data_IF_476270031180
#
_entry.id   IF_476270031180
#
_cell.length_a   1.000
_cell.length_b   1.000
_cell.length_c   1.000
_cell.angle_alpha   90.00
_cell.angle_beta   90.00
_cell.angle_gamma   90.00
#
_symmetry.space_group_name_H-M   'P 1'
#
loop_
_entity.id
_entity.type
_entity.pdbx_description
1 polymer ?
#
# COMPACT_ATOMS: atom_id res chain seq x y z
N UNK A 1 -0.01 -5.31 28.13
CA UNK A 1 -1.14 -4.28 28.56
C UNK A 1 -1.97 -3.40 27.37
N UNK A 2 -3.10 -3.70 27.47
CA UNK A 2 -4.04 -3.03 26.15
C UNK A 2 -4.45 -2.10 26.29
N UNK A 3 -4.55 -0.84 25.88
CA UNK A 3 -5.19 0.27 25.81
C UNK A 3 -6.46 0.55 25.31
N UNK A 4 -7.44 0.86 26.01
CA UNK A 4 -8.90 1.16 24.85
C UNK A 4 -9.23 2.81 25.68
N UNK A 5 -9.91 2.78 24.92
CA UNK A 5 -10.72 4.64 24.89
C UNK A 5 -12.20 3.62 24.93
N UNK A 6 -13.03 4.64 26.01
CA UNK A 6 -14.07 4.91 25.73
C UNK A 6 -14.91 6.02 24.95
N UNK A 7 -15.63 5.64 24.33
CA UNK A 7 -16.76 6.65 23.01
C UNK A 7 -18.25 6.18 23.25
N UNK A 8 -19.13 6.59 23.13
CA UNK A 8 -20.43 6.67 23.33
C UNK A 8 -20.72 5.24 23.91
N UNK A 9 -20.25 4.60 24.83
CA UNK A 9 -20.71 3.84 25.82
C UNK A 9 -19.82 2.59 24.88
N UNK A 10 -18.88 2.79 24.35
CA UNK A 10 -18.54 1.34 23.81
C UNK A 10 -16.55 1.59 23.96
N UNK A 11 -15.86 0.52 24.00
CA UNK A 11 -14.47 0.82 23.92
C UNK A 11 -13.61 0.50 22.82
N UNK A 12 -12.42 0.86 22.03
CA UNK A 12 -11.62 0.29 21.34
C UNK A 12 -10.56 0.54 21.59
N UNK A 13 -9.86 -0.36 21.03
CA UNK A 13 -8.08 -0.09 21.13
C UNK A 13 -7.38 0.56 20.48
N UNK A 14 -6.49 1.48 20.55
CA UNK A 14 -5.66 2.25 19.84
C UNK A 14 -4.42 1.17 19.23
N UNK A 15 -4.29 -0.16 20.48
CA UNK A 15 -3.46 -0.64 20.67
C UNK A 15 -3.21 -1.88 21.05
N UNK A 16 -2.77 -2.91 20.52
CA UNK A 16 -3.12 -4.59 21.32
C UNK A 16 -4.29 -5.20 20.59
N UNK A 17 -4.56 -5.38 19.15
CA UNK A 17 -5.68 -5.85 18.49
C UNK A 17 -4.96 -7.36 18.10
N UNK A 18 -3.71 -7.29 17.92
CA UNK A 18 -3.15 -9.30 17.79
C UNK A 18 -3.64 -9.67 19.35
N UNK A 19 -3.24 -9.21 20.58
CA UNK A 19 -3.67 -9.56 21.84
C UNK A 19 -4.78 -9.91 22.55
N UNK A 20 -5.41 -8.71 21.81
CA UNK A 20 -7.10 -9.11 21.76
C UNK A 20 -8.12 -10.17 21.00
N UNK A 21 -7.28 -10.19 19.78
CA UNK A 21 -7.79 -11.24 18.72
C UNK A 21 -7.35 -12.75 19.41
N UNK A 22 -5.98 -12.96 19.88
CA UNK A 22 -5.68 -14.31 20.64
C UNK A 22 -5.92 -14.27 21.67
N UNK A 23 -6.45 -13.66 22.70
CA UNK A 23 -7.62 -13.64 23.81
C UNK A 23 -9.43 -13.85 23.44
N UNK A 24 -9.45 -14.09 22.77
CA UNK A 24 -10.99 -14.03 21.97
C UNK A 24 -10.72 -15.18 21.47
N UNK A 25 -9.90 -15.64 20.67
CA UNK A 25 -9.25 -16.86 19.89
C UNK A 25 -9.29 -18.19 21.33
N UNK A 26 -9.29 -18.01 22.36
CA UNK A 26 -8.27 -18.64 23.37
C UNK A 26 -10.50 -18.83 24.57
N UNK A 27 -11.05 -17.61 24.05
CA UNK A 27 -12.48 -17.78 24.89
C UNK A 27 -12.36 -16.95 25.76
N UNK A 28 -11.50 -16.36 26.50
CA UNK A 28 -11.75 -14.78 26.88
C UNK A 28 -12.81 -14.02 27.31
N UNK A 29 -13.30 -14.17 28.28
CA UNK A 29 -14.86 -13.63 28.29
C UNK A 29 -14.62 -12.42 29.01
N UNK A 30 -13.43 -11.74 29.53
CA UNK A 30 -13.35 -10.45 30.00
C UNK A 30 -11.15 -10.31 30.14
N UNK A 31 -11.13 -9.31 30.04
CA UNK A 31 -9.71 -8.62 29.52
C UNK A 31 -9.30 -7.36 30.77
N UNK A 32 -8.25 -7.33 31.15
CA UNK A 32 -7.65 -6.22 31.97
C UNK A 32 -6.95 -5.39 30.56
N UNK A 33 -7.81 -3.95 30.63
CA UNK A 33 -7.38 -2.86 29.73
C UNK A 33 -7.19 -1.41 30.78
N UNK A 34 -6.19 -0.92 30.08
CA UNK A 34 -6.01 0.51 30.84
C UNK A 34 -6.71 1.43 29.54
N UNK A 35 -7.96 2.40 30.70
CA UNK A 35 -8.79 3.16 29.91
C UNK A 35 -8.44 4.44 29.18
N UNK A 36 -7.81 5.06 28.69
CA UNK A 36 -7.23 6.33 28.41
C UNK A 36 -8.81 6.84 28.04
N UNK A 37 -9.10 8.45 28.70
CA UNK A 37 -9.86 9.47 28.16
C UNK A 37 -9.81 10.28 27.27
N UNK A 38 -8.34 10.92 27.03
CA UNK A 38 -8.09 11.88 26.30
C UNK A 38 -7.65 11.32 25.24
N UNK A 39 -8.70 11.94 24.00
CA UNK A 39 -8.61 11.53 22.33
C UNK A 39 -6.49 11.60 21.92
N UNK A 40 -6.11 13.13 22.68
CA UNK A 40 -4.79 12.96 21.87
C UNK A 40 -3.80 11.77 22.26
N UNK A 41 -4.08 11.71 24.01
CA UNK A 41 -3.00 10.31 24.16
C UNK A 41 -3.52 8.94 23.15
N UNK A 42 -4.43 8.47 23.19
CA UNK A 42 -5.13 7.58 22.06
C UNK A 42 -4.69 7.90 20.78
N UNK A 43 -4.18 8.93 20.26
CA UNK A 43 -3.80 9.24 18.65
C UNK A 43 -2.01 9.13 18.86
N UNK A 44 -1.66 9.69 19.78
CA UNK A 44 0.08 9.22 20.33
C UNK A 44 -0.11 7.88 20.54
N UNK A 45 -1.13 6.91 20.84
CA UNK A 45 -0.54 5.86 20.78
C UNK A 45 -0.38 4.94 19.41
N UNK A 46 -1.79 4.88 19.26
CA UNK A 46 -1.56 4.93 17.19
C UNK A 46 -0.04 5.58 16.38
N UNK A 47 0.63 6.74 16.85
CA UNK A 47 1.30 7.07 16.29
C UNK A 47 2.91 6.89 16.55
N UNK A 48 3.12 6.32 17.92
CA UNK A 48 3.99 5.41 18.75
C UNK A 48 4.19 4.22 18.67
N UNK A 49 3.00 3.22 18.01
CA UNK A 49 3.00 2.11 17.84
C UNK A 49 3.18 1.62 16.23
N UNK A 50 4.18 2.61 15.71
CA UNK A 50 4.97 1.98 14.32
C UNK A 50 5.71 1.27 14.82
N UNK A 51 5.87 -0.05 14.78
CA UNK A 51 6.98 -0.88 14.92
C UNK A 51 7.74 -0.98 13.65
N UNK A 52 9.13 -0.91 13.99
CA UNK A 52 9.60 -0.80 12.84
C UNK A 52 9.57 -1.63 11.68
N UNK A 53 8.57 -1.31 11.36
CA UNK A 53 8.43 -2.13 9.68
C UNK A 53 9.71 -2.94 8.96
N UNK A 54 9.90 -4.20 8.63
CA UNK A 54 11.14 -4.65 8.11
C UNK A 54 11.27 -4.50 6.74
N UNK A 55 10.20 -4.79 5.93
CA UNK A 55 9.94 -4.63 4.18
C UNK A 55 8.80 -3.62 4.39
N UNK A 56 8.07 -3.74 2.49
CA UNK A 56 7.45 -3.00 2.26
C UNK A 56 5.68 -3.04 2.61
N UNK A 57 5.78 -4.22 2.31
CA UNK A 57 4.51 -4.64 3.11
C UNK A 57 4.05 -4.04 4.07
N UNK A 58 5.52 -4.70 5.32
CA UNK A 58 4.84 -4.45 6.28
C UNK A 58 4.44 -2.78 6.88
N UNK A 59 5.17 -2.11 5.83
CA UNK A 59 5.30 -0.91 6.20
C UNK A 59 4.12 -0.10 5.54
N UNK A 60 3.34 -0.93 4.40
CA UNK A 60 2.02 -0.17 3.74
C UNK A 60 0.98 -0.60 4.72
N UNK A 61 1.31 -1.98 5.19
CA UNK A 61 0.39 -2.16 6.02
C UNK A 61 -0.35 -1.22 7.40
N UNK A 62 0.83 -1.03 7.85
CA UNK A 62 1.13 -0.07 9.22
C UNK A 62 0.60 1.23 8.58
N UNK A 63 0.85 2.08 7.80
CA UNK A 63 0.97 3.23 7.54
C UNK A 63 -0.91 3.35 7.16
N UNK A 64 -1.46 2.21 6.66
CA UNK A 64 -3.00 2.33 6.16
C UNK A 64 -3.75 2.06 7.49
N UNK A 65 -3.37 1.16 8.28
CA UNK A 65 -4.02 1.02 9.81
C UNK A 65 -3.83 2.79 10.31
N UNK A 66 -2.86 2.88 10.57
CA UNK A 66 -2.39 4.50 10.86
C UNK A 66 -3.56 5.21 10.56
N UNK A 67 -3.46 5.31 9.31
CA UNK A 67 -4.36 6.36 8.37
C UNK A 67 -5.96 5.98 8.44
N UNK A 68 -6.15 5.19 8.64
CA UNK A 68 -7.84 4.63 8.85
C UNK A 68 -8.02 4.54 10.46
N UNK A 69 -7.51 4.57 11.46
CA UNK A 69 -6.86 4.81 13.00
C UNK A 69 -7.51 6.25 13.02
N UNK A 70 -6.24 7.26 12.21
CA UNK A 70 -6.36 8.90 12.52
C UNK A 70 -7.83 9.34 12.19
N UNK A 71 -8.78 8.87 10.88
CA UNK A 71 -9.13 9.52 10.13
C UNK A 71 -10.78 9.48 10.76
N UNK A 72 -10.58 8.80 11.79
CA UNK A 72 -11.82 8.26 13.00
C UNK A 72 -11.57 9.50 14.11
N UNK A 73 -10.62 10.26 14.07
CA UNK A 73 -10.39 11.05 15.42
C UNK A 73 -10.16 12.30 14.66
N UNK A 74 -9.22 12.28 13.64
CA UNK A 74 -8.76 13.97 13.23
C UNK A 74 -9.58 13.97 11.26
N UNK A 75 -9.41 15.39 11.31
CA UNK A 75 -10.37 15.63 10.13
C UNK A 75 -9.69 15.99 9.39
N UNK A 76 -8.06 16.52 9.40
CA UNK A 76 -7.03 17.34 8.77
C UNK A 76 -6.51 17.53 7.59
N UNK A 77 -6.60 17.77 6.55
CA UNK A 77 -6.12 17.38 5.24
C UNK A 77 -4.96 16.11 5.23
N UNK A 78 -5.03 15.53 4.62
CA UNK A 78 -3.51 14.67 4.73
C UNK A 78 -2.30 14.53 4.74
N UNK A 79 -2.15 15.51 3.52
CA UNK A 79 -0.75 16.15 3.15
C UNK A 79 -0.21 16.72 4.84
N UNK A 80 -1.15 16.88 6.27
CA UNK A 80 -0.43 17.68 7.36
C UNK A 80 0.24 16.46 8.14
N UNK A 81 -0.39 15.32 7.81
CA UNK A 81 -0.03 13.55 8.37
C UNK A 81 1.75 13.14 7.54
N UNK A 82 2.40 13.74 6.45
CA UNK A 82 2.91 13.84 5.87
C UNK A 82 4.64 12.68 6.51
N UNK A 83 4.62 13.38 7.69
CA UNK A 83 5.82 12.94 8.36
C UNK A 83 5.21 11.53 9.13
N UNK A 84 4.05 11.48 9.37
CA UNK A 84 3.45 10.12 10.08
C UNK A 84 3.18 9.15 8.82
N UNK A 85 3.02 9.45 8.06
CA UNK A 85 2.75 8.42 6.72
C UNK A 85 4.04 8.39 6.11
N UNK A 86 4.70 9.26 5.82
CA UNK A 86 6.50 8.91 5.37
C UNK A 86 6.04 9.40 4.21
N UNK A 87 5.48 8.28 2.81
CA UNK A 87 4.91 8.57 1.88
C UNK A 87 3.50 8.02 1.40
N UNK A 88 3.24 8.99 0.09
CA UNK A 88 1.64 8.63 0.31
C UNK A 88 1.54 7.38 -0.60
N UNK A 89 2.45 6.91 -1.43
CA UNK A 89 2.17 5.83 -1.99
C UNK A 89 2.01 4.40 -0.88
N UNK A 90 2.68 4.69 0.37
CA UNK A 90 2.33 3.74 1.38
C UNK A 90 1.01 3.39 1.59
N UNK A 91 0.68 4.37 1.41
CA UNK A 91 -1.08 4.28 1.94
C UNK A 91 -1.68 3.60 0.95
N UNK A 92 -2.23 4.01 -0.69
CA UNK A 92 -2.23 3.41 -2.17
C UNK A 92 -1.72 1.71 -1.78
N UNK A 93 -0.41 1.58 -1.55
CA UNK A 93 -0.05 0.08 -1.32
C UNK A 93 -0.65 -0.81 -0.59
N UNK A 94 -1.03 -0.18 0.66
CA UNK A 94 -1.66 -1.03 2.38
C UNK A 94 -2.85 -0.97 1.93
N UNK A 95 -3.76 -0.35 0.95
CA UNK A 95 -5.16 -0.77 0.75
C UNK A 95 -5.17 -1.76 -0.36
N UNK A 96 -3.99 -1.82 -1.28
CA UNK A 96 -3.63 -2.84 -2.58
C UNK A 96 -3.60 -4.35 -1.15
N UNK A 97 -2.78 -4.26 -0.51
CA UNK A 97 -2.43 -5.63 0.43
C UNK A 97 -3.44 -5.89 1.42
N UNK A 98 -4.13 -5.01 1.53
CA UNK A 98 -5.72 -5.55 2.44
C UNK A 98 -6.17 -6.13 1.74
N UNK A 99 -6.76 -5.69 0.27
CA UNK A 99 -7.39 -6.65 -1.01
C UNK A 99 -7.25 -7.78 -1.67
N UNK A 100 -5.12 -7.69 -1.66
CA UNK A 100 -4.76 -9.17 -2.02
C UNK A 100 -3.65 -9.75 -1.03
N UNK A 101 -3.38 -10.34 -0.35
CA UNK A 101 -2.37 -10.19 0.47
C UNK A 101 -0.99 -10.90 -0.61
N UNK A 102 -1.01 -11.14 -1.26
CA UNK A 102 -0.13 -11.62 -2.55
C UNK A 102 0.35 -10.58 -3.73
N UNK A 103 -0.42 -9.54 -3.37
CA UNK A 103 0.16 -8.50 -4.02
C UNK A 103 1.34 -7.91 -4.20
N UNK A 104 2.31 -7.77 -5.36
CA UNK A 104 3.63 -7.86 -5.65
C UNK A 104 3.79 -6.11 -5.22
N UNK A 105 3.50 -5.65 -4.33
CA UNK A 105 3.43 -3.75 -4.59
C UNK A 105 4.91 -3.13 -4.63
N UNK A 106 6.36 -4.07 -4.70
CA UNK A 106 7.93 -3.43 -4.64
C UNK A 106 7.85 -3.50 -6.28
N UNK A 107 6.66 -3.73 -7.26
CA UNK A 107 6.91 -3.73 -8.58
C UNK A 107 6.77 -2.35 -8.81
N UNK A 108 5.60 -1.84 -8.11
CA UNK A 108 5.19 -0.23 -8.76
C UNK A 108 5.24 1.19 -7.82
N UNK A 109 6.40 0.34 -6.49
CA UNK A 109 6.86 1.60 -5.70
C UNK A 109 7.33 2.69 -6.14
N UNK A 110 7.98 2.33 -7.17
CA UNK A 110 9.00 2.96 -7.82
C UNK A 110 8.31 4.18 -8.33
N UNK A 111 7.48 3.96 -9.06
CA UNK A 111 6.36 4.69 -9.92
C UNK A 111 5.52 5.19 -9.21
N UNK A 112 4.59 4.55 -8.16
CA UNK A 112 4.40 5.44 -7.18
C UNK A 112 4.45 6.48 -6.33
N UNK A 113 5.70 6.25 -5.58
CA UNK A 113 6.67 7.34 -5.24
C UNK A 113 6.47 8.63 -5.84
N UNK A 114 6.42 8.52 -7.73
CA UNK A 114 6.53 9.69 -8.81
C UNK A 114 5.54 10.42 -8.61
N UNK A 115 4.48 10.05 -8.69
CA UNK A 115 2.97 10.06 -8.99
C UNK A 115 2.09 9.91 -7.98
N UNK A 116 1.90 9.70 -7.02
CA UNK A 116 1.28 9.06 -5.79
C UNK A 116 1.34 10.18 -4.86
N UNK A 117 0.88 11.49 -4.45
CA UNK A 117 1.49 12.61 -3.99
C UNK A 117 0.10 12.69 -2.99
N UNK A 118 0.24 13.55 -1.48
CA UNK A 118 -0.50 13.40 -0.52
C UNK A 118 -1.70 14.32 -1.24
N UNK A 119 -2.92 14.06 -0.91
CA UNK A 119 -3.96 14.98 -1.29
C UNK A 119 -4.34 16.15 0.01
N UNK A 120 -4.75 17.19 -0.74
CA UNK A 120 -5.31 18.25 0.64
C UNK A 120 -6.78 18.03 0.85
N UNK A 121 -7.48 16.82 0.61
CA UNK A 121 -8.67 16.57 0.70
C UNK A 121 -8.42 16.25 2.45
N UNK A 122 -9.62 16.53 2.84
CA UNK A 122 -9.36 16.09 4.69
C UNK A 122 -9.81 14.22 4.84
N UNK A 123 -8.81 14.05 5.68
CA UNK A 123 -8.09 12.56 5.77
C UNK A 123 -9.19 11.76 5.74
N UNK A 124 -10.45 11.79 6.23
CA UNK A 124 -11.86 10.73 5.58
C UNK A 124 -11.59 10.26 4.40
N UNK A 125 -11.80 11.75 3.62
CA UNK A 125 -12.37 11.82 2.24
C UNK A 125 -10.73 11.80 1.63
N UNK A 126 -9.70 11.49 1.90
CA UNK A 126 -8.48 11.11 1.45
C UNK A 126 -8.52 9.53 1.02
N UNK A 127 -9.07 8.62 2.18
CA UNK A 127 -8.98 7.42 2.28
C UNK A 127 -10.17 7.10 0.77
N UNK A 128 -11.37 7.65 0.59
CA UNK A 128 -12.19 6.93 -0.39
C UNK A 128 -11.30 7.27 -1.67
N UNK A 129 -10.50 8.57 -2.07
CA UNK A 129 -9.74 8.74 -2.98
C UNK A 129 -8.43 7.73 -3.41
N UNK A 130 -8.15 7.10 -1.97
CA UNK A 130 -6.96 5.86 -2.09
C UNK A 130 -7.32 4.78 -2.35
N UNK A 131 -8.79 4.72 -2.41
CA UNK A 131 -9.57 3.49 -2.51
C UNK A 131 -10.00 3.43 -3.53
N UNK A 132 -10.04 4.56 -4.71
CA UNK A 132 -10.04 4.10 -6.07
C UNK A 132 -8.71 3.87 -7.08
N UNK A 133 -8.00 4.82 -6.17
CA UNK A 133 -6.42 4.94 -6.97
C UNK A 133 -6.31 3.47 -6.75
N UNK A 134 -6.15 2.36 -5.73
CA UNK A 134 -6.20 1.54 -5.18
C UNK A 134 -6.49 0.07 -6.01
N UNK A 135 -7.93 0.09 -6.26
CA UNK A 135 -8.61 -0.33 -7.41
C UNK A 135 -7.87 -0.22 -8.63
N UNK A 136 -7.82 1.00 -9.39
CA UNK A 136 -6.55 0.83 -10.35
C UNK A 136 -5.92 0.19 -10.55
N UNK A 137 -4.69 0.22 -9.01
CA UNK A 137 -3.66 -0.42 -9.32
C UNK A 137 -3.92 -1.78 -9.43
N UNK A 138 -4.64 -2.34 -8.32
CA UNK A 138 -5.04 -3.89 -8.72
C UNK A 138 -5.51 -4.13 -10.14
N UNK A 139 -6.26 -3.60 -10.83
CA UNK A 139 -6.71 -3.89 -12.08
C UNK A 139 -5.28 -3.38 -13.23
N UNK A 140 -4.94 -2.86 -13.13
CA UNK A 140 -3.43 -3.13 -13.45
C UNK A 140 -2.38 -4.05 -13.39
N UNK A 141 -2.51 -4.20 -12.10
CA UNK A 141 -1.98 -5.62 -11.41
C UNK A 141 -2.27 -6.96 -12.37
N UNK A 142 -3.35 -7.27 -12.33
CA UNK A 142 -4.09 -8.13 -13.60
C UNK A 142 -3.69 -7.84 -14.59
N UNK A 143 -3.98 -7.07 -15.49
CA UNK A 143 -2.79 -6.99 -16.92
C UNK A 143 -1.80 -7.36 -16.66
N UNK A 144 -1.11 -6.85 -15.80
CA UNK A 144 0.09 -7.19 -15.61
C UNK A 144 0.62 -8.36 -15.03
N UNK A 145 -0.18 -9.29 -14.92
CA UNK A 145 -0.09 -10.99 -13.73
C UNK A 145 -0.24 -11.79 -15.30
N UNK A 146 -1.15 -11.26 -16.35
CA UNK A 146 -1.54 -11.73 -17.95
C UNK A 146 -0.47 -11.60 -18.59
N UNK A 147 0.24 -10.76 -18.36
CA UNK A 147 1.86 -10.43 -19.27
C UNK A 147 2.63 -10.91 -19.13
N UNK A 148 2.59 -11.80 -17.87
CA UNK A 148 3.92 -12.37 -16.52
C UNK A 148 3.47 -13.96 -17.49
N UNK A 149 2.37 -14.26 -16.92
CA UNK A 149 1.95 -15.68 -17.95
C UNK A 149 1.75 -16.16 -18.85
N UNK A 150 1.97 -14.74 -20.30
CA UNK A 150 1.71 -14.80 -21.46
C UNK A 150 3.80 -15.03 -21.02
N UNK A 151 4.52 -14.49 -20.63
CA UNK A 151 5.68 -14.60 -20.77
C UNK A 151 6.28 -15.95 -20.70
N UNK A 152 6.20 -16.77 -19.01
CA UNK A 152 6.57 -17.89 -18.50
C UNK A 152 5.83 -19.10 -19.83
N UNK A 153 4.82 -18.81 -20.16
CA UNK A 153 4.08 -19.86 -21.21
C UNK A 153 5.05 -19.96 -22.30
N UNK A 154 5.71 -19.08 -23.15
CA UNK A 154 7.05 -18.88 -23.74
C UNK A 154 8.48 -19.09 -23.43
N UNK A 155 8.37 -20.14 -21.76
CA UNK A 155 9.96 -20.45 -20.83
C UNK A 155 10.74 -19.66 -20.65
N UNK A 156 9.90 -18.35 -20.07
CA UNK A 156 10.89 -17.06 -19.46
C UNK A 156 10.73 -17.56 -17.94
N UNK A 157 12.04 -18.07 -17.50
CA UNK A 157 11.72 -18.71 -15.98
C UNK A 157 12.66 -17.11 -15.48
N UNK A 158 12.11 -16.68 -14.42
CA UNK A 158 12.41 -15.48 -13.78
C UNK A 158 11.76 -14.66 -12.59
N UNK A 159 12.34 -14.79 -11.39
CA UNK A 159 11.59 -14.01 -10.42
C UNK A 159 11.62 -12.83 -10.87
N UNK A 160 11.67 -11.78 -11.69
CA UNK A 160 11.60 -10.35 -11.80
C UNK A 160 10.85 -10.27 -13.00
N UNK A 161 10.03 -11.11 -13.82
CA UNK A 161 8.83 -10.96 -15.22
C UNK A 161 8.31 -10.07 -14.33
N UNK A 162 7.62 -9.73 -13.06
CA UNK A 162 6.70 -8.80 -13.26
C UNK A 162 7.13 -7.12 -12.86
N UNK A 163 8.25 -7.56 -12.50
CA UNK A 163 9.45 -5.97 -12.77
C UNK A 163 9.53 -5.41 -13.92
N UNK A 164 9.93 -6.12 -14.69
CA UNK A 164 10.39 -6.38 -16.01
C UNK A 164 9.14 -6.28 -17.21
N UNK A 165 8.33 -6.56 -16.84
CA UNK A 165 6.84 -6.16 -17.47
C UNK A 165 6.55 -4.50 -17.32
N UNK A 166 6.41 -4.63 -15.46
CA UNK A 166 6.12 -2.71 -14.98
C UNK A 166 7.11 -1.99 -15.35
N UNK A 167 8.42 -2.21 -15.30
CA UNK A 167 8.79 -1.18 -15.99
C UNK A 167 9.16 -0.95 -17.77
N UNK A 168 8.78 -1.67 -18.48
CA UNK A 168 7.93 -1.90 -19.99
C UNK A 168 7.21 -1.24 -20.01
N UNK A 169 5.76 -0.99 -19.63
CA UNK A 169 5.12 -0.09 -19.75
C UNK A 169 5.19 1.18 -19.23
N UNK A 170 5.86 1.49 -18.27
CA UNK A 170 6.22 2.87 -17.49
C UNK A 170 6.28 3.54 -18.36
N UNK A 171 5.57 4.85 -18.95
CA UNK A 171 5.88 5.68 -19.47
C UNK A 171 6.21 7.21 -18.98
N UNK A 172 7.00 7.25 -17.44
CA UNK A 172 7.63 7.84 -16.69
C UNK A 172 9.01 7.12 -16.65
N UNK A 173 9.37 6.34 -16.93
CA UNK A 173 10.97 5.59 -16.80
C UNK A 173 12.05 6.79 -16.62
N UNK A 174 11.70 6.80 -18.31
CA UNK A 174 13.17 7.87 -18.61
C UNK A 174 13.10 9.40 -18.53
N UNK A 175 11.66 10.04 -17.99
CA UNK A 175 11.10 11.64 -17.95
C UNK A 175 11.93 12.01 -16.65
N UNK A 176 12.79 12.66 -16.50
CA UNK A 176 13.52 13.57 -15.49
C UNK A 176 12.59 14.62 -15.14
N UNK A 177 12.12 15.04 -13.87
CA UNK A 177 11.47 16.24 -13.74
C UNK A 177 9.93 16.36 -13.93
N UNK A 178 9.65 15.87 -14.37
CA UNK A 178 8.23 15.49 -15.53
C UNK A 178 7.13 15.72 -13.99
N UNK A 179 6.17 16.19 -13.96
CA UNK A 179 5.10 16.73 -13.27
C UNK A 179 4.11 15.62 -14.28
N UNK A 180 3.79 13.89 -13.39
CA UNK A 180 3.14 13.15 -13.61
C UNK A 180 1.61 12.74 -12.64
N UNK A 181 0.48 13.00 -13.24
CA UNK A 181 -0.42 12.71 -12.22
C UNK A 181 -0.73 11.39 -12.18
N UNK A 182 -1.24 10.38 -11.20
CA UNK A 182 -1.31 9.45 -11.05
C UNK A 182 -2.27 8.40 -11.88
N UNK A 183 -3.25 9.34 -11.94
CA UNK A 183 -4.59 8.65 -12.52
C UNK A 183 -3.99 8.50 -14.37
N UNK A 184 -3.02 9.34 -15.06
CA UNK A 184 -2.78 9.62 -16.26
C UNK A 184 -2.17 8.76 -16.41
N UNK A 185 -0.89 8.29 -15.69
CA UNK A 185 0.17 7.68 -15.44
C UNK A 185 -0.21 6.24 -15.47
N UNK A 186 -1.26 5.56 -14.83
CA UNK A 186 -2.00 4.30 -14.17
C UNK A 186 -2.72 4.10 -15.80
N UNK A 187 -3.63 4.82 -16.27
CA UNK A 187 -4.27 4.80 -17.38
C UNK A 187 -3.66 3.93 -18.39
N UNK A 188 -2.27 5.03 -18.63
CA UNK A 188 -1.27 4.55 -19.45
C UNK A 188 -0.52 3.16 -19.44
N UNK A 189 -0.60 2.95 -18.01
CA UNK A 189 0.43 1.40 -17.80
C UNK A 189 -0.84 0.33 -18.20
N UNK A 190 -1.66 0.69 -17.99
CA UNK A 190 -2.80 -0.28 -18.35
C UNK A 190 -3.05 -0.46 -19.78
N UNK A 191 -3.63 0.41 -20.34
CA UNK A 191 -3.77 0.22 -21.69
C UNK A 191 -2.37 -0.88 -22.11
N UNK A 192 -1.07 0.16 -22.08
CA UNK A 192 0.24 -0.92 -22.25
C UNK A 192 0.30 -1.97 -22.30
N UNK A 193 -0.19 -2.57 -21.02
CA UNK A 193 -0.34 -3.78 -19.89
C UNK A 193 -1.36 -4.69 -21.30
N UNK A 194 -2.29 -4.38 -21.17
CA UNK A 194 -3.38 -4.93 -21.78
C UNK A 194 -3.35 -5.60 -23.39
N UNK A 195 -2.30 -4.49 -24.44
CA UNK A 195 -1.44 -4.37 -25.24
C UNK A 195 -0.31 -5.34 -25.87
N UNK A 196 0.45 -5.79 -24.07
CA UNK A 196 1.51 -5.93 -24.06
C UNK A 196 1.97 -7.37 -24.74
N UNK A 197 2.74 -7.06 -25.95
CA UNK A 197 3.15 -8.29 -27.28
C UNK A 197 4.39 -9.22 -26.29
N UNK A 198 4.00 -9.90 -25.90
CA UNK A 198 4.75 -11.47 -25.55
C UNK A 198 5.89 -11.57 -26.44
N UNK A 199 5.15 -11.85 -27.80
CA UNK A 199 6.10 -11.83 -29.30
C UNK A 199 7.23 -11.96 -29.44
N UNK A 200 7.79 -9.93 -28.90
CA UNK A 200 8.84 -9.22 -29.44
C UNK A 200 9.48 -9.13 -28.38
N UNK A 201 8.95 -10.02 -27.32
CA UNK A 201 9.99 -10.44 -25.76
C UNK A 201 11.19 -10.52 -26.53
N UNK A 202 12.58 -10.57 -26.22
CA UNK A 202 14.27 -11.43 -25.96
C UNK A 202 14.78 -11.80 -24.81
N UNK A 203 15.11 -13.21 -24.56
CA UNK A 203 15.82 -13.41 -23.19
C UNK A 203 16.55 -12.64 -23.06
N UNK A 204 17.45 -12.17 -24.01
CA UNK A 204 18.37 -11.01 -23.49
C UNK A 204 18.04 -9.93 -22.50
N UNK A 205 17.02 -9.60 -22.95
CA UNK A 205 16.22 -8.61 -22.41
C UNK A 205 15.72 -8.42 -20.99
N UNK A 206 15.22 -9.46 -20.68
CA UNK A 206 14.51 -10.35 -19.74
C UNK A 206 15.86 -10.46 -18.53
N UNK A 207 17.28 -11.31 -18.91
CA UNK A 207 18.59 -11.33 -18.47
C UNK A 207 19.00 -9.86 -17.72
N UNK A 208 18.84 -8.77 -18.63
CA UNK A 208 19.40 -7.37 -18.53
C UNK A 208 18.77 -6.76 -17.19
N UNK A 209 17.20 -7.12 -17.12
CA UNK A 209 16.54 -6.67 -15.93
C UNK A 209 16.60 -6.99 -14.48
N UNK A 210 17.71 -8.21 -14.45
CA UNK A 210 17.51 -8.58 -12.77
C UNK A 210 18.42 -7.61 -12.08
N UNK A 211 18.14 -6.44 -12.04
CA UNK A 211 18.09 -5.42 -10.66
C UNK A 211 17.62 -5.90 -9.18
N UNK A 212 18.59 -6.02 -8.39
CA UNK A 212 18.19 -6.49 -6.89
C UNK A 212 16.84 -6.17 -7.04
N UNK A 213 16.04 -7.34 -5.94
CA UNK A 213 14.90 -7.28 -5.74
C UNK A 213 14.70 -6.25 -4.97
N UNK A 214 13.50 -5.54 -5.03
CA UNK A 214 13.35 -4.01 -4.17
C UNK A 214 12.61 -5.78 -2.49
N UNK A 215 13.50 -5.49 -1.61
CA UNK A 215 13.11 -6.31 -0.45
C UNK A 215 11.45 -6.46 -0.26
N UNK A 216 11.32 -7.51 -0.21
CA UNK A 216 9.48 -7.97 0.08
C UNK A 216 9.39 -8.18 1.70
#
# INVERSE_FOLDING_TARGET
MIAVRAEGGKYWTPNGHHRLGALRSLGARSITALIVPEHEVARRILLLNTEKAHNLRERALEVIRLAEGLATLDDRPEREFEAEFEEAALITLGLCYQQNGRFSGGAYHSVLKRVDKFLGAKLPKALEARRERAAKLLQLNEAVSRAVDGLKAKGFESPYLKAFVVARINPIRFKRGAKAEFDETIDKMLAAAETFDVGKIKVEQVARSGGAPAEE
#
